data_IF_218366197554
#
_entry.id   IF_218366197554
#
_cell.length_a   1.000
_cell.length_b   1.000
_cell.length_c   1.000
_cell.angle_alpha   90.00
_cell.angle_beta   90.00
_cell.angle_gamma   90.00
#
_symmetry.space_group_name_H-M   'P 1'
#
loop_
_entity.id
_entity.type
_entity.pdbx_description
1 polymer ?
#
# COMPACT_ATOMS: atom_id res chain seq x y z
N UNK A 1 -12.05 -1.86 -15.06
CA UNK A 1 -11.25 -2.61 -13.91
C UNK A 1 -10.15 -1.32 -14.32
N UNK A 2 -9.45 -0.43 -13.21
CA UNK A 2 -9.12 0.68 -13.12
C UNK A 2 -7.41 -0.51 -12.72
N UNK A 3 -6.54 -0.18 -13.43
CA UNK A 3 -5.49 -1.01 -13.40
C UNK A 3 -4.24 -0.18 -13.47
N UNK A 4 -2.65 -0.15 -13.01
CA UNK A 4 -1.39 0.46 -13.16
C UNK A 4 -0.89 -0.62 -13.85
N UNK A 5 0.35 -0.50 -14.96
CA UNK A 5 1.47 -0.97 -15.40
C UNK A 5 2.32 -1.13 -14.48
N UNK A 6 2.91 -1.98 -14.12
CA UNK A 6 3.88 -2.26 -13.72
C UNK A 6 5.19 -3.26 -14.08
N UNK A 7 6.59 -2.87 -14.40
CA UNK A 7 7.13 -4.07 -15.02
C UNK A 7 7.41 -5.65 -15.10
N UNK A 8 6.66 -5.60 -13.86
CA UNK A 8 6.66 -7.34 -13.27
C UNK A 8 4.94 -7.56 -13.43
N UNK A 9 4.15 -6.52 -14.27
CA UNK A 9 2.46 -7.29 -14.17
C UNK A 9 1.55 -6.26 -14.27
N UNK A 10 0.32 -6.23 -13.61
CA UNK A 10 -0.79 -5.21 -13.50
C UNK A 10 -1.48 -5.22 -12.16
N UNK A 11 -1.56 -3.93 -11.56
CA UNK A 11 -1.85 -3.51 -10.01
C UNK A 11 -3.24 -2.95 -10.20
N UNK A 12 -4.11 -3.68 -9.66
CA UNK A 12 -5.52 -3.47 -9.48
C UNK A 12 -5.56 -2.25 -8.39
N UNK A 13 -6.52 -1.24 -8.92
CA UNK A 13 -6.41 -0.58 -7.63
C UNK A 13 -7.82 0.36 -7.20
N UNK A 14 -7.92 0.64 -6.39
CA UNK A 14 -9.44 1.85 -6.47
C UNK A 14 -9.09 3.03 -5.92
N UNK A 15 -9.77 4.02 -6.66
CA UNK A 15 -9.60 5.58 -6.17
C UNK A 15 -11.15 6.17 -5.15
N UNK A 16 -11.33 6.00 -3.86
CA UNK A 16 -12.52 6.03 -3.48
C UNK A 16 -12.61 8.00 -3.08
N UNK A 17 -13.59 8.65 -3.27
CA UNK A 17 -14.02 10.00 -2.17
C UNK A 17 -13.24 11.10 -2.99
N UNK A 18 -12.94 12.28 -3.22
CA UNK A 18 -11.55 13.12 -3.20
C UNK A 18 -11.30 13.94 -2.21
N UNK A 19 -10.30 14.79 -2.79
CA UNK A 19 -9.56 15.58 -1.65
C UNK A 19 -7.83 15.40 -1.43
N UNK A 20 -7.48 15.52 -0.48
CA UNK A 20 -5.68 15.29 -0.41
C UNK A 20 -5.83 13.51 -0.63
N UNK A 21 -5.10 13.03 -0.97
CA UNK A 21 -4.91 11.31 -1.06
C UNK A 21 -4.30 10.89 0.40
N UNK A 22 -4.92 9.46 0.46
CA UNK A 22 -4.12 8.95 1.23
C UNK A 22 -3.97 7.52 1.12
N UNK A 23 -3.10 6.86 1.08
CA UNK A 23 -2.66 5.74 0.65
C UNK A 23 -2.89 4.58 1.53
N UNK A 24 -3.60 3.41 1.33
CA UNK A 24 -3.49 2.42 2.31
C UNK A 24 -2.51 1.57 2.23
N UNK A 25 -1.96 1.08 2.98
CA UNK A 25 -0.76 -0.19 2.88
C UNK A 25 -1.29 -1.25 3.86
N UNK A 26 -1.40 -1.85 3.56
CA UNK A 26 -2.84 -2.95 4.45
C UNK A 26 -1.84 -4.38 4.13
N UNK A 27 -2.03 -5.73 5.16
CA UNK A 27 -1.39 -6.97 4.86
C UNK A 27 -2.26 -7.81 4.12
N UNK A 28 -1.63 -8.42 3.13
CA UNK A 28 -2.32 -9.18 2.40
C UNK A 28 -3.54 -10.26 2.74
N UNK A 29 -3.45 -10.30 3.85
CA UNK A 29 -4.60 -11.14 4.66
C UNK A 29 -5.81 -10.44 4.78
N UNK A 30 -5.84 -8.86 5.23
CA UNK A 30 -7.12 -8.18 5.44
C UNK A 30 -8.08 -7.94 4.61
N UNK A 31 -7.42 -7.56 3.14
CA UNK A 31 -8.18 -7.30 2.17
C UNK A 31 -9.01 -6.05 2.16
N UNK A 32 -9.78 -5.52 1.44
CA UNK A 32 -10.35 -4.17 1.39
C UNK A 32 -11.52 -4.53 2.16
N UNK A 33 -12.25 -5.28 2.38
CA UNK A 33 -13.88 -5.48 3.46
C UNK A 33 -13.17 -4.60 4.98
N UNK A 34 -11.95 -5.60 5.43
CA UNK A 34 -11.51 -5.08 6.91
C UNK A 34 -11.56 -4.09 6.89
N UNK A 35 -11.36 -2.89 6.13
CA UNK A 35 -11.37 -1.49 6.18
C UNK A 35 -12.46 -0.79 6.04
N UNK A 36 -13.60 -1.26 5.59
CA UNK A 36 -14.69 -0.81 4.09
C UNK A 36 -15.29 0.47 5.70
N UNK A 37 -15.61 0.34 6.93
CA UNK A 37 -16.30 1.53 7.38
C UNK A 37 -15.24 2.87 7.52
N UNK A 38 -14.01 2.45 7.76
CA UNK A 38 -12.85 3.70 7.85
C UNK A 38 -12.78 4.35 6.42
N UNK A 39 -12.96 3.38 5.20
CA UNK A 39 -12.56 3.93 4.04
C UNK A 39 -13.99 4.73 3.61
N UNK A 40 -14.99 4.71 4.19
CA UNK A 40 -16.13 5.19 3.65
C UNK A 40 -16.14 6.84 4.69
N UNK A 41 -15.71 6.40 6.20
CA UNK A 41 -15.50 7.56 6.45
C UNK A 41 -14.65 8.75 5.89
N UNK A 42 -13.50 8.19 5.55
CA UNK A 42 -12.35 9.41 5.18
C UNK A 42 -12.55 9.37 3.62
N UNK A 43 -13.26 8.78 2.76
CA UNK A 43 -13.31 9.15 1.80
C UNK A 43 -14.35 10.24 1.26
N UNK A 44 -15.11 10.72 2.44
CA UNK A 44 -15.56 11.79 2.33
C UNK A 44 -15.33 13.09 2.33
N UNK A 45 -13.68 13.01 2.99
CA UNK A 45 -12.57 14.16 2.79
C UNK A 45 -11.37 13.57 2.53
N UNK A 46 -11.22 13.26 1.97
CA UNK A 46 -10.11 12.63 1.54
C UNK A 46 -10.11 11.36 0.10
N UNK A 47 -9.41 11.66 -0.72
CA UNK A 47 -9.13 10.75 -1.85
C UNK A 47 -8.18 9.39 -1.34
N UNK A 48 -8.83 7.91 -0.89
CA UNK A 48 -8.57 7.09 -0.17
C UNK A 48 -8.13 6.18 -1.83
N UNK A 49 -6.93 5.45 -1.26
CA UNK A 49 -6.30 4.82 -2.52
C UNK A 49 -6.12 3.34 -2.05
N UNK A 50 -6.49 2.97 -2.62
CA UNK A 50 -6.53 1.39 -2.09
C UNK A 50 -5.89 0.35 -3.68
N UNK A 51 -4.91 -0.75 -3.30
CA UNK A 51 -4.84 -1.43 -4.36
C UNK A 51 -4.27 -3.26 -4.03
N UNK A 52 -3.94 -4.16 -4.64
CA UNK A 52 -4.10 -5.08 -4.39
C UNK A 52 -2.22 -5.14 -4.45
N UNK A 53 -1.49 -5.82 -3.89
CA UNK A 53 0.09 -5.59 -3.96
C UNK A 53 0.16 -7.14 -5.16
N UNK A 54 1.43 -6.62 -5.68
CA UNK A 54 1.66 -7.43 -7.13
C UNK A 54 1.74 -9.00 -6.98
N UNK A 55 0.62 -9.52 -7.48
CA UNK A 55 0.43 -10.75 -7.51
C UNK A 55 -0.56 -11.34 -6.48
N UNK A 56 -1.16 -10.32 -6.10
CA UNK A 56 -1.90 -11.03 -5.12
C UNK A 56 -3.82 -10.57 -5.20
N UNK A 57 -5.06 -10.77 -4.51
CA UNK A 57 -6.09 -10.25 -4.90
C UNK A 57 -6.53 -10.44 -6.73
N UNK A 58 -6.88 -9.38 -7.44
CA UNK A 58 -6.65 -8.82 -8.19
C UNK A 58 -5.81 -8.31 -9.48
N UNK A 59 -4.79 -7.85 -8.61
CA UNK A 59 -3.55 -7.78 -9.40
C UNK A 59 -2.33 -9.13 -9.91
N UNK A 60 -1.74 -8.80 -11.16
CA UNK A 60 -1.52 -9.95 -11.74
C UNK A 60 0.34 -9.60 -12.23
N UNK A 61 0.96 -10.63 -11.66
CA UNK A 61 2.37 -10.76 -11.83
C UNK A 61 2.62 -11.71 -13.01
N UNK A 62 3.40 -11.20 -13.87
CA UNK A 62 3.65 -11.55 -15.45
C UNK A 62 4.61 -13.23 -15.14
N UNK A 63 5.30 -13.29 -14.05
CA UNK A 63 5.92 -14.28 -13.78
C UNK A 63 5.42 -14.74 -12.20
N UNK A 64 5.21 -16.37 -12.02
CA UNK A 64 5.20 -17.00 -10.93
C UNK A 64 6.52 -17.25 -10.02
N UNK A 65 7.37 -16.51 -10.22
CA UNK A 65 8.68 -16.24 -9.84
C UNK A 65 8.55 -14.98 -9.03
N UNK A 66 8.21 -14.47 -9.46
CA UNK A 66 7.83 -13.25 -8.93
C UNK A 66 7.65 -13.11 -7.28
N UNK A 67 9.17 -12.03 -6.58
CA UNK A 67 9.18 -12.79 -5.30
C UNK A 67 9.60 -11.33 -4.52
N UNK A 68 8.58 -10.52 -4.33
CA UNK A 68 8.65 -9.03 -4.25
C UNK A 68 9.75 -8.53 -3.28
N UNK A 69 10.73 -7.90 -3.25
CA UNK A 69 11.31 -7.34 -1.93
C UNK A 69 10.63 -6.29 -1.77
N UNK A 70 11.39 -5.34 -0.73
CA UNK A 70 11.12 -3.79 0.35
C UNK A 70 11.25 -3.13 -1.12
N UNK A 71 11.96 -3.15 -1.78
CA UNK A 71 12.58 -2.09 -3.18
C UNK A 71 11.86 -2.78 -3.57
N UNK A 72 11.26 -3.95 -4.27
CA UNK A 72 9.81 -3.97 -5.44
C UNK A 72 8.44 -3.92 -5.00
N UNK A 73 8.09 -3.82 -4.00
CA UNK A 73 6.81 -3.29 -2.97
C UNK A 73 6.87 -1.64 -3.24
N UNK A 74 8.05 -0.99 -3.23
CA UNK A 74 8.04 0.48 -3.06
C UNK A 74 8.41 0.93 -4.29
N UNK A 75 8.14 0.07 -5.68
CA UNK A 75 8.19 0.22 -6.91
C UNK A 75 6.90 0.36 -7.17
N UNK A 76 6.02 -0.42 -6.59
CA UNK A 76 4.55 -0.63 -6.86
C UNK A 76 4.02 1.13 -6.43
N UNK A 77 3.85 0.94 -5.20
CA UNK A 77 4.08 2.74 -4.70
C UNK A 77 4.38 3.62 -5.81
N UNK A 78 5.59 3.51 -6.47
CA UNK A 78 5.74 4.81 -6.61
C UNK A 78 5.12 4.83 -8.88
N UNK A 79 5.27 3.50 -9.20
CA UNK A 79 4.04 3.41 -9.90
C UNK A 79 2.58 3.99 -10.14
N UNK A 80 2.03 3.38 -9.31
CA UNK A 80 0.85 3.75 -8.48
C UNK A 80 0.46 5.20 -8.62
N UNK A 81 1.06 5.95 -8.09
CA UNK A 81 1.32 7.23 -7.58
C UNK A 81 1.73 8.28 -8.51
N UNK A 82 2.18 7.50 -9.42
CA UNK A 82 3.08 8.17 -10.36
C UNK A 82 1.86 8.38 -11.82
N UNK A 83 0.71 7.09 -11.55
CA UNK A 83 -0.36 6.96 -12.70
C UNK A 83 -1.31 7.95 -12.23
N UNK A 84 -1.28 7.90 -10.96
CA UNK A 84 -2.76 8.75 -10.53
C UNK A 84 -2.00 10.23 -10.64
N UNK A 85 -0.73 10.53 -11.29
CA UNK A 85 -0.07 11.79 -10.76
C UNK A 85 -0.31 12.42 -9.24
N UNK A 86 -0.22 11.70 -8.50
CA UNK A 86 0.14 12.02 -7.20
C UNK A 86 1.75 12.58 -6.37
N UNK A 87 1.91 13.51 -6.26
CA UNK A 87 3.49 13.68 -5.75
C UNK A 87 3.55 13.65 -4.62
N UNK A 88 2.80 13.67 -3.72
CA UNK A 88 2.74 13.31 -2.17
C UNK A 88 1.35 12.80 -1.50
N UNK A 89 1.40 11.92 -0.90
CA UNK A 89 0.21 11.72 -0.20
C UNK A 89 0.14 10.95 1.11
N UNK A 90 -0.40 11.23 2.46
CA UNK A 90 -0.41 10.60 3.32
C UNK A 90 -0.53 9.06 3.58
N UNK A 91 -0.10 8.52 4.69
CA UNK A 91 -0.09 6.70 4.30
C UNK A 91 -0.29 6.75 5.91
N UNK A 92 -1.23 5.39 5.52
CA UNK A 92 -2.17 4.61 6.45
C UNK A 92 -1.70 3.55 6.37
N UNK A 93 -1.07 2.73 7.29
CA UNK A 93 -0.68 1.70 7.21
C UNK A 93 -0.50 0.68 8.60
N UNK A 94 -1.06 -0.48 8.11
CA UNK A 94 -1.36 -1.38 9.41
C UNK A 94 -0.99 -2.85 9.43
N UNK A 95 -0.18 -3.36 9.96
CA UNK A 95 0.56 -4.39 10.63
C UNK A 95 1.90 -4.52 9.60
N UNK A 96 1.74 -5.29 8.70
CA UNK A 96 3.26 -5.80 7.96
C UNK A 96 3.26 -4.13 7.15
N UNK A 97 1.95 -3.51 6.57
CA UNK A 97 1.96 -2.72 6.06
C UNK A 97 2.95 -1.39 6.57
N UNK A 98 3.21 -1.83 7.65
CA UNK A 98 3.77 -0.12 8.55
C UNK A 98 5.42 -0.30 7.71
N UNK A 99 5.89 -1.81 8.21
CA UNK A 99 7.24 -1.92 7.24
C UNK A 99 7.76 -1.54 5.88
N UNK A 100 6.68 -1.34 5.26
CA UNK A 100 6.72 -0.86 3.52
C UNK A 100 6.54 0.45 4.00
N UNK A 101 5.52 0.86 4.68
CA UNK A 101 5.22 2.57 4.83
C UNK A 101 6.61 3.17 5.87
N UNK A 102 7.08 2.45 6.19
CA UNK A 102 8.44 3.03 7.14
C UNK A 102 9.35 3.61 6.21
N UNK A 103 10.01 2.04 4.85
CA UNK A 103 10.79 2.35 4.26
C UNK A 103 10.21 3.41 3.31
N UNK A 104 8.74 3.32 2.48
CA UNK A 104 8.70 4.56 1.91
C UNK A 104 9.16 6.10 2.12
N UNK A 105 8.68 6.02 3.44
CA UNK A 105 8.83 7.48 4.32
C UNK A 105 9.84 7.88 4.03
N UNK A 106 11.20 7.08 4.18
CA UNK A 106 12.74 6.91 4.73
C UNK A 106 13.04 7.61 3.08
N UNK A 107 12.67 5.95 2.22
CA UNK A 107 13.33 6.82 1.14
C UNK A 107 12.97 7.34 0.21
N UNK A 108 11.64 8.18 0.21
CA UNK A 108 10.55 9.48 -0.54
C UNK A 108 10.49 10.02 0.18
N UNK A 109 10.83 10.82 1.10
CA UNK A 109 10.51 12.29 2.27
C UNK A 109 9.25 12.56 1.49
N UNK A 110 9.91 13.52 0.54
CA UNK A 110 8.82 14.21 -0.21
C UNK A 110 7.73 14.03 -0.35
N UNK A 111 7.52 12.62 -0.66
CA UNK A 111 6.42 12.17 -1.20
C UNK A 111 5.28 11.96 -0.14
N UNK A 112 5.60 11.32 1.05
CA UNK A 112 5.05 11.59 2.74
C UNK A 112 4.46 13.02 3.26
N UNK A 113 3.13 13.04 3.01
CA UNK A 113 2.52 13.95 4.07
C UNK A 113 2.65 14.06 5.79
N UNK A 114 2.34 12.41 5.72
CA UNK A 114 2.14 12.13 7.31
C UNK A 114 2.14 10.90 7.51
N UNK A 115 2.43 9.62 8.47
CA UNK A 115 2.67 8.73 8.44
C UNK A 115 2.33 7.64 9.49
N UNK A 116 1.32 7.05 9.18
CA UNK A 116 -0.19 6.66 10.64
C UNK A 116 0.52 5.14 10.39
N UNK A 117 0.66 4.73 12.17
CA UNK A 117 1.29 3.22 11.67
C UNK A 117 0.19 2.69 12.73
N UNK A 118 -0.63 1.56 12.74
CA UNK A 118 -1.31 0.75 13.52
C UNK A 118 -0.75 -0.37 13.79
N UNK A 119 -0.90 -0.88 15.04
CA UNK A 119 0.28 -2.28 15.08
C UNK A 119 0.84 -2.34 14.49
N UNK A 120 2.27 -1.49 14.25
CA UNK A 120 3.40 -1.42 13.43
C UNK A 120 4.47 -2.46 14.54
N UNK A 121 5.20 -3.02 13.28
CA UNK A 121 6.54 -3.54 13.66
C UNK A 121 7.51 -3.51 12.87
N UNK A 122 9.23 -2.93 13.03
CA UNK A 122 9.49 -3.00 11.80
C UNK A 122 10.72 -3.97 11.81
N UNK A 123 10.36 -4.98 12.78
CA UNK A 123 11.35 -6.66 12.19
C UNK A 123 11.13 -7.38 13.26
N UNK A 124 11.16 -8.68 13.13
CA UNK A 124 11.02 -10.09 13.41
C UNK A 124 11.95 -10.18 14.56
N UNK A 125 11.85 -10.21 15.83
CA UNK A 125 12.17 -10.56 16.58
C UNK A 125 11.87 -12.65 17.21
N UNK A 126 13.19 -12.83 18.72
CA UNK A 126 12.68 -14.47 18.62
C UNK A 126 11.17 -14.65 18.81
N UNK A 127 10.63 -13.68 19.75
CA UNK A 127 9.31 -13.86 20.14
C UNK A 127 8.34 -14.11 19.06
N UNK A 128 8.62 -12.76 18.20
CA UNK A 128 7.72 -12.68 16.92
C UNK A 128 7.47 -13.80 16.33
N UNK A 129 8.73 -14.10 15.46
CA UNK A 129 9.44 -15.32 14.85
C UNK A 129 8.71 -16.90 15.11
N UNK A 130 8.67 -17.14 16.53
CA UNK A 130 8.21 -18.08 17.26
C UNK A 130 6.72 -17.96 16.74
N UNK A 131 5.56 -17.01 16.88
CA UNK A 131 4.66 -17.14 16.70
C UNK A 131 3.73 -16.65 15.02
N UNK A 132 4.65 -16.79 14.31
CA UNK A 132 4.51 -16.96 12.92
C UNK A 132 4.60 -18.20 12.50
#
# INVERSE_FOLDING_TARGET
MPVVRHPDGEIYYELLGTGVPILFLLPQSVGPNGTKALVNSLSKRFSVILFDQLGTGRSVANSDKYGPSISGRMTEISCLLDHLDIEASHLFCHSTGCGLGICWASSQPPRVKTLTLVNPWSYADEQLTTLQ
#
